data_IF_061610435360
#
_entry.id   IF_061610435360
#
_cell.length_a   1.000
_cell.length_b   1.000
_cell.length_c   1.000
_cell.angle_alpha   90.00
_cell.angle_beta   90.00
_cell.angle_gamma   90.00
#
_symmetry.space_group_name_H-M   'P 1'
#
loop_
_entity.id
_entity.type
_entity.pdbx_description
1 polymer ?
#
# COMPACT_ATOMS: atom_id res chain seq x y z
N UNK A 1 -9.76 4.02 -0.91
CA UNK A 1 -9.07 4.13 -0.07
C UNK A 1 -9.99 4.66 1.47
N UNK A 2 -10.13 3.94 2.57
CA UNK A 2 -10.86 4.40 3.37
C UNK A 2 -12.11 4.01 3.32
N UNK A 3 -13.27 4.27 4.52
CA UNK A 3 -14.52 3.54 4.55
C UNK A 3 -15.56 4.16 3.54
N UNK A 4 -15.03 5.23 2.85
CA UNK A 4 -15.62 6.36 1.97
C UNK A 4 -14.75 5.54 0.19
N UNK A 5 -14.07 4.97 0.73
CA UNK A 5 -13.34 4.47 -0.88
C UNK A 5 -12.93 5.69 -1.60
N UNK A 6 -12.35 6.64 -1.01
CA UNK A 6 -12.00 7.69 -1.65
C UNK A 6 -11.13 7.79 -2.73
N UNK A 7 -10.82 8.13 -4.29
CA UNK A 7 -9.93 7.76 -5.27
C UNK A 7 -8.58 8.22 -4.38
N UNK A 8 -7.77 7.72 -4.71
CA UNK A 8 -6.37 8.50 -4.35
C UNK A 8 -5.02 7.46 -5.90
N UNK A 9 -4.67 8.68 -5.94
CA UNK A 9 -3.46 9.05 -6.88
C UNK A 9 -2.04 8.53 -6.34
N UNK A 10 -1.34 6.97 -6.70
CA UNK A 10 -0.28 6.35 -6.68
C UNK A 10 0.58 6.43 -7.63
N UNK A 11 1.55 6.56 -7.99
CA UNK A 11 3.03 5.96 -8.75
C UNK A 11 3.02 4.92 -8.85
N UNK A 12 3.01 4.48 -10.23
CA UNK A 12 2.80 2.54 -9.99
C UNK A 12 4.37 2.07 -9.74
N UNK A 13 5.23 1.66 -9.05
CA UNK A 13 6.24 1.12 -8.84
C UNK A 13 6.38 -0.53 -8.97
N UNK A 14 7.15 -0.99 -9.50
CA UNK A 14 6.70 -2.70 -10.38
C UNK A 14 8.06 -3.29 -9.18
N UNK A 15 8.47 -2.61 -9.22
CA UNK A 15 10.13 -3.82 -7.92
C UNK A 15 9.25 -2.91 -6.49
N UNK A 16 8.48 -2.07 -6.20
CA UNK A 16 8.57 -1.54 -4.74
C UNK A 16 7.62 -2.55 -4.05
N UNK A 17 8.46 -2.76 -3.01
CA UNK A 17 7.85 -3.86 -2.27
C UNK A 17 6.56 -4.03 -1.54
N UNK A 18 6.28 -2.84 -1.57
CA UNK A 18 4.86 -2.50 -0.65
C UNK A 18 3.90 -1.13 -1.10
N UNK A 19 2.90 -1.00 -0.92
CA UNK A 19 2.50 0.43 -1.10
C UNK A 19 2.81 1.72 -0.32
N UNK A 20 2.64 2.70 -0.15
CA UNK A 20 3.05 3.74 0.42
C UNK A 20 2.23 5.12 0.25
N UNK A 21 1.65 5.68 1.51
CA UNK A 21 1.73 7.07 0.96
C UNK A 21 1.59 8.10 1.78
N UNK A 22 1.56 9.15 1.73
CA UNK A 22 1.32 10.43 2.89
C UNK A 22 0.09 10.62 3.10
N UNK A 23 -0.16 9.85 4.42
CA UNK A 23 -1.15 9.90 5.15
C UNK A 23 -1.87 11.07 5.62
N UNK A 24 -1.00 12.28 6.04
CA UNK A 24 -1.78 13.22 6.14
C UNK A 24 -2.24 14.10 4.33
N UNK A 25 -2.14 13.90 3.56
CA UNK A 25 -2.61 14.25 2.41
C UNK A 25 -4.09 13.58 2.01
N UNK A 26 -4.32 12.43 2.01
CA UNK A 26 -5.16 11.81 1.97
C UNK A 26 -6.04 11.29 2.97
N UNK A 27 -7.52 11.15 2.53
CA UNK A 27 -8.92 11.59 3.43
C UNK A 27 -8.46 10.83 4.79
N UNK A 28 -8.45 11.20 6.57
CA UNK A 28 -8.47 10.58 7.48
C UNK A 28 -9.40 9.75 7.66
N UNK A 29 -9.55 8.35 7.03
CA UNK A 29 -10.21 7.40 6.97
C UNK A 29 -10.69 6.93 8.74
N UNK A 30 -11.88 6.94 9.36
CA UNK A 30 -12.13 6.23 10.61
C UNK A 30 -11.79 4.94 11.09
N UNK A 31 -12.03 4.15 9.58
CA UNK A 31 -11.30 2.90 9.30
C UNK A 31 -9.58 2.31 9.29
N UNK A 32 -8.88 3.74 9.33
CA UNK A 32 -7.12 3.10 9.60
C UNK A 32 -7.04 2.70 10.79
N UNK A 33 -6.04 1.37 11.03
CA UNK A 33 -6.06 0.98 12.05
C UNK A 33 -3.85 1.18 12.29
N UNK A 34 -3.77 1.58 13.26
CA UNK A 34 -2.25 1.22 13.00
C UNK A 34 -1.98 0.20 13.36
N UNK A 35 -0.60 -0.37 12.90
CA UNK A 35 -0.18 -1.76 13.03
C UNK A 35 1.18 -1.99 14.26
N UNK A 36 0.20 -2.39 15.59
CA UNK A 36 1.22 -2.53 16.35
C UNK A 36 2.45 -3.45 15.86
N UNK A 37 3.95 -2.58 16.74
CA UNK A 37 5.14 -3.81 16.77
C UNK A 37 5.32 -4.63 17.34
N UNK A 38 5.89 -5.48 16.54
CA UNK A 38 5.88 -7.02 16.98
C UNK A 38 4.55 -8.04 16.86
N UNK A 39 3.51 -7.62 16.14
CA UNK A 39 2.42 -7.84 15.81
C UNK A 39 2.71 -9.33 14.47
N UNK A 40 1.67 -10.49 14.43
CA UNK A 40 2.26 -11.20 13.06
C UNK A 40 2.27 -9.99 11.63
N UNK A 41 1.25 -9.10 11.71
CA UNK A 41 1.29 -8.19 10.83
C UNK A 41 2.09 -7.58 10.00
N UNK A 42 3.02 -7.18 11.36
CA UNK A 42 4.20 -6.28 11.59
C UNK A 42 5.41 -7.52 10.86
N UNK A 43 5.51 -8.73 11.82
CA UNK A 43 6.51 -9.46 10.94
C UNK A 43 6.36 -9.74 9.67
N UNK A 44 4.77 -10.27 8.74
CA UNK A 44 4.85 -10.17 7.78
C UNK A 44 4.96 -9.23 7.27
N UNK A 45 5.17 -7.73 7.43
CA UNK A 45 5.55 -6.57 6.62
C UNK A 45 7.00 -6.51 6.13
N UNK A 46 7.87 -6.70 7.03
CA UNK A 46 9.20 -6.96 7.62
C UNK A 46 9.88 -7.41 8.92
N UNK A 47 11.34 -7.20 8.91
CA UNK A 47 11.84 -8.12 10.16
C UNK A 47 11.28 -7.00 11.28
N UNK A 48 10.92 -7.31 12.19
CA UNK A 48 10.73 -6.23 13.14
C UNK A 48 11.67 -6.22 14.08
N UNK A 49 12.48 -5.07 13.81
CA UNK A 49 13.89 -5.20 14.94
C UNK A 49 13.07 -4.95 16.50
N UNK A 50 13.67 -5.20 17.51
CA UNK A 50 13.54 -4.77 18.95
C UNK A 50 12.37 -5.47 19.43
N UNK A 51 11.58 -6.69 18.93
CA UNK A 51 10.33 -7.11 19.80
C UNK A 51 10.80 -8.03 20.78
N UNK A 52 12.06 -8.36 21.29
CA UNK A 52 12.25 -8.86 22.68
C UNK A 52 13.69 -8.54 23.49
N UNK A 53 13.56 -6.87 22.94
CA UNK A 53 14.71 -6.00 24.02
C UNK A 53 13.74 -5.07 24.94
N UNK A 54 14.09 -4.73 26.10
CA UNK A 54 13.22 -3.58 26.49
C UNK A 54 13.61 -2.09 26.36
N UNK A 55 14.38 -2.14 25.48
CA UNK A 55 15.09 -0.64 24.87
C UNK A 55 13.47 -0.33 23.66
N UNK A 56 13.18 -1.31 22.89
CA UNK A 56 12.60 -0.95 22.05
C UNK A 56 11.08 -0.61 22.30
N UNK A 57 10.91 0.71 22.56
CA UNK A 57 9.44 1.44 22.72
C UNK A 57 8.35 1.92 21.64
N UNK A 58 8.60 1.38 20.73
CA UNK A 58 7.70 1.73 19.64
C UNK A 58 6.47 0.81 19.60
N UNK A 59 5.51 1.45 19.53
CA UNK A 59 4.24 1.12 19.88
C UNK A 59 3.38 0.77 18.73
N UNK A 60 4.05 1.46 17.47
CA UNK A 60 3.94 1.39 15.71
C UNK A 60 4.90 0.52 15.39
N UNK A 61 4.32 -0.50 14.59
CA UNK A 61 5.13 -1.13 13.18
C UNK A 61 5.88 -0.02 11.86
N UNK A 62 6.87 0.03 11.67
CA UNK A 62 7.55 0.88 10.83
C UNK A 62 8.37 0.10 9.62
N UNK A 63 8.01 0.69 8.37
CA UNK A 63 9.17 0.00 7.30
C UNK A 63 9.57 1.45 6.66
N UNK A 64 11.23 1.40 5.76
CA UNK A 64 11.73 2.26 5.34
C UNK A 64 10.63 2.33 4.46
N UNK A 65 10.53 3.29 3.76
CA UNK A 65 9.18 3.73 1.88
C UNK A 65 10.77 4.02 1.88
N UNK A 66 10.52 3.99 0.20
CA UNK A 66 11.91 4.69 -0.72
C UNK A 66 11.25 4.96 -1.54
N UNK A 67 10.98 6.29 -2.39
CA UNK A 67 11.22 7.04 -3.49
C UNK A 67 12.14 6.43 -4.33
N UNK A 68 12.21 6.14 -5.47
CA UNK A 68 13.02 5.68 -6.19
C UNK A 68 12.89 6.72 -7.40
N UNK A 69 12.30 7.82 -7.68
CA UNK A 69 12.29 8.94 -8.33
C UNK A 69 13.52 9.92 -7.78
N UNK A 70 13.53 10.37 -6.78
CA UNK A 70 13.91 11.15 -5.52
C UNK A 70 15.38 10.45 -5.68
N UNK A 71 15.40 9.03 -5.13
CA UNK A 71 16.74 8.60 -4.34
C UNK A 71 16.41 8.62 -2.71
N UNK A 72 15.03 9.21 -2.54
CA UNK A 72 14.98 9.17 -0.79
C UNK A 72 14.52 8.17 -0.70
N UNK A 73 14.61 8.06 1.04
CA UNK A 73 14.36 7.37 2.18
C UNK A 73 14.03 7.92 3.29
N UNK A 74 12.65 7.15 4.06
CA UNK A 74 12.04 7.46 5.11
C UNK A 74 11.24 6.43 5.95
N UNK A 75 11.03 6.47 6.97
CA UNK A 75 10.48 5.27 8.22
C UNK A 75 9.34 5.78 7.90
N UNK A 76 8.38 4.88 7.26
CA UNK A 76 6.95 4.80 7.35
C UNK A 76 6.00 4.74 8.66
N UNK A 77 5.10 4.85 9.42
CA UNK A 77 4.22 4.05 10.01
C UNK A 77 3.10 2.45 9.30
N UNK A 78 3.50 1.24 9.90
CA UNK A 78 2.85 0.31 8.98
C UNK A 78 1.18 0.49 9.61
N UNK A 79 0.19 0.73 8.56
CA UNK A 79 -1.48 1.06 8.87
C UNK A 79 -1.75 -0.29 8.10
N UNK A 80 -3.42 -0.48 8.62
CA UNK A 80 -4.04 -1.36 7.44
C UNK A 80 -5.15 -0.08 7.55
N UNK A 81 -5.81 -0.64 6.34
CA UNK A 81 -7.23 0.49 5.98
C UNK A 81 -8.00 -0.33 4.83
N UNK A 82 -9.10 -0.39 4.31
CA UNK A 82 -9.60 -0.16 3.62
C UNK A 82 -9.07 -0.27 2.07
N UNK A 83 -9.27 -0.82 1.36
CA UNK A 83 -9.05 -0.54 -0.15
C UNK A 83 -10.12 -1.25 -1.26
N UNK A 84 -10.30 -0.48 -1.79
CA UNK A 84 -10.70 -1.09 -3.17
C UNK A 84 -9.89 -0.96 -4.60
N UNK A 85 -10.20 -1.82 -5.27
CA UNK A 85 -9.80 -1.52 -6.82
C UNK A 85 -11.14 -2.14 -8.10
N UNK A 86 -11.09 -1.44 -8.85
CA UNK A 86 -12.04 -1.95 -9.77
C UNK A 86 -11.01 -3.10 -11.21
N UNK A 87 -11.63 -4.65 -10.90
CA UNK A 87 -11.17 -5.38 -11.94
C UNK A 87 -11.71 -5.09 -13.56
N UNK A 88 -11.21 -4.88 -14.32
CA UNK A 88 -12.05 -4.91 -15.59
C UNK A 88 -11.93 -6.44 -16.46
N UNK A 89 -12.68 -6.91 -16.33
CA UNK A 89 -13.65 -8.23 -17.35
C UNK A 89 -13.31 -8.60 -18.62
N UNK A 90 -13.20 -7.06 -19.40
CA UNK A 90 -13.05 -7.30 -20.80
C UNK A 90 -14.13 -6.44 -21.32
N UNK A 91 -14.23 -6.61 -22.80
CA UNK A 91 -15.14 -5.37 -23.43
C UNK A 91 -16.58 -6.10 -22.85
N UNK A 92 -17.63 -5.49 -22.76
CA UNK A 92 -19.15 -5.97 -22.83
C UNK A 92 -19.13 -6.96 -21.24
N UNK A 93 -18.53 -7.20 -20.21
CA UNK A 93 -18.60 -7.81 -19.10
C UNK A 93 -18.77 -6.56 -18.01
N UNK A 94 -19.37 -6.78 -16.94
CA UNK A 94 -19.48 -5.62 -16.36
C UNK A 94 -18.10 -5.58 -15.17
N UNK A 95 -17.18 -4.32 -14.72
CA UNK A 95 -16.04 -4.40 -13.87
C UNK A 95 -16.99 -5.30 -12.53
N UNK A 96 -16.31 -5.82 -11.91
CA UNK A 96 -15.84 -6.24 -10.18
C UNK A 96 -15.08 -5.49 -9.60
N UNK A 97 -16.07 -4.70 -8.19
CA UNK A 97 -15.00 -4.54 -7.44
C UNK A 97 -14.22 -5.11 -6.60
N UNK A 98 -13.06 -5.67 -6.42
CA UNK A 98 -12.34 -5.97 -5.36
C UNK A 98 -11.46 -5.90 -4.00
N UNK A 99 -12.53 -5.60 -2.97
CA UNK A 99 -12.23 -5.22 -1.64
C UNK A 99 -11.40 -6.00 -0.63
N UNK A 100 -10.00 -5.16 -0.13
CA UNK A 100 -9.31 -5.58 0.87
C UNK A 100 -10.03 -4.76 2.30
N UNK A 101 -10.85 -5.29 3.13
CA UNK A 101 -10.67 -4.64 3.91
C UNK A 101 -9.64 -4.45 5.28
N UNK A 102 -8.39 -5.40 5.21
CA UNK A 102 -7.14 -5.20 5.95
C UNK A 102 -5.98 -5.18 5.00
N UNK A 103 -6.04 -4.05 4.08
CA UNK A 103 -4.93 -4.32 3.66
C UNK A 103 -3.53 -3.26 4.29
N UNK A 104 -2.37 -4.19 4.52
CA UNK A 104 -1.65 -3.33 4.73
C UNK A 104 -0.49 -2.10 3.76
N UNK A 105 -0.26 -1.08 4.41
CA UNK A 105 0.38 -0.07 3.91
C UNK A 105 1.36 0.09 4.62
N UNK A 106 1.76 1.39 3.83
CA UNK A 106 3.18 2.14 5.03
C UNK A 106 2.29 3.37 4.72
N UNK A 107 2.41 3.97 5.88
CA UNK A 107 1.59 5.89 5.32
C UNK A 107 3.81 6.73 5.83
N UNK A 108 3.68 7.69 5.18
CA UNK A 108 5.18 8.16 4.53
C UNK A 108 4.70 9.46 4.73
N UNK A 109 6.20 10.11 5.23
CA UNK A 109 6.17 11.65 5.32
C UNK A 109 5.61 12.52 4.03
N UNK A 110 5.34 13.15 3.96
CA UNK A 110 5.22 13.96 2.65
C UNK A 110 6.34 14.49 1.80
N UNK A 111 7.38 14.80 2.78
CA UNK A 111 8.89 14.82 2.14
C UNK A 111 8.66 13.85 0.97
N UNK A 112 8.88 12.55 1.17
CA UNK A 112 8.83 11.36 0.30
C UNK A 112 8.00 11.99 -0.90
N UNK A 113 7.99 12.45 -1.27
CA UNK A 113 6.58 12.52 -2.67
C UNK A 113 7.21 13.33 -3.85
N UNK A 114 8.64 14.20 -3.28
CA UNK A 114 9.66 14.98 -4.23
C UNK A 114 9.91 14.00 -5.17
N UNK A 115 9.09 14.96 -6.31
CA UNK A 115 9.73 14.03 -7.59
C UNK A 115 8.98 13.05 -8.76
N UNK A 116 7.81 12.88 -7.82
CA UNK A 116 6.84 11.95 -7.84
C UNK A 116 5.62 12.66 -9.05
N UNK A 117 4.74 12.37 -9.75
CA UNK A 117 4.08 12.73 -10.67
C UNK A 117 3.31 13.85 -10.06
N UNK A 118 2.76 15.07 -10.66
CA UNK A 118 1.60 15.68 -9.62
C UNK A 118 0.95 15.27 -9.55
N UNK A 119 -0.04 15.66 -8.36
CA UNK A 119 -0.93 14.73 -7.54
C UNK A 119 -1.02 13.71 -6.84
N UNK A 120 0.08 13.29 -7.33
CA UNK A 120 0.08 11.72 -6.46
C UNK A 120 0.47 11.99 -5.36
N UNK A 121 0.06 11.02 -4.37
CA UNK A 121 -0.39 10.96 -2.86
C UNK A 121 0.87 9.60 -1.92
N UNK A 122 1.73 8.90 -3.37
CA UNK A 122 2.74 8.26 -2.81
C UNK A 122 2.64 7.25 -3.99
N UNK A 123 3.10 5.55 -3.48
CA UNK A 123 3.65 4.53 -4.48
C UNK A 123 2.63 3.56 -4.73
N UNK A 124 2.98 2.78 -5.13
CA UNK A 124 1.72 1.91 -5.33
C UNK A 124 2.85 0.40 -5.68
N UNK A 125 3.32 -0.20 -5.24
CA UNK A 125 4.28 -1.35 -4.93
C UNK A 125 3.62 -2.94 -5.53
N UNK A 126 3.98 -3.17 -6.19
CA UNK A 126 4.20 -4.73 -7.35
C UNK A 126 5.01 -5.53 -6.93
N UNK A 127 5.86 -5.31 -6.34
CA UNK A 127 7.27 -6.01 -5.81
C UNK A 127 7.12 -7.45 -5.25
N UNK A 128 7.69 -7.97 -5.19
CA UNK A 128 8.08 -9.12 -4.68
C UNK A 128 8.12 -9.48 -3.42
N UNK A 129 7.08 -8.97 -2.29
CA UNK A 129 6.55 -8.93 -1.09
C UNK A 129 5.40 -9.77 0.03
N UNK A 130 5.38 -10.17 1.24
CA UNK A 130 4.30 -10.32 1.90
C UNK A 130 2.96 -9.27 1.92
N UNK A 131 3.86 -8.52 1.39
CA UNK A 131 2.82 -7.12 2.10
C UNK A 131 2.54 -6.07 0.74
N UNK A 132 3.33 -6.66 -0.76
CA UNK A 132 3.15 -5.71 -1.76
C UNK A 132 1.40 -6.61 -1.69
N UNK A 133 0.95 -5.48 -3.29
CA UNK A 133 -0.28 -5.13 -3.61
C UNK A 133 -0.78 -7.01 -3.96
N UNK A 134 -0.24 -8.13 -4.89
CA UNK A 134 -0.35 -8.73 -5.68
C UNK A 134 -0.14 -9.67 -4.48
N UNK A 135 0.27 -9.70 -3.62
CA UNK A 135 0.26 -11.08 -2.32
C UNK A 135 -0.49 -10.40 -1.25
N UNK A 136 -1.08 -9.62 -1.07
CA UNK A 136 -2.08 -9.20 -0.20
C UNK A 136 -3.77 -9.48 -1.20
N UNK A 137 -3.74 -9.21 -2.23
CA UNK A 137 -4.85 -9.95 -2.87
C UNK A 137 -4.92 -11.24 -3.24
N UNK A 138 -3.99 -12.16 -3.65
CA UNK A 138 -3.75 -13.22 -4.27
C UNK A 138 -4.43 -13.87 -2.87
N UNK A 139 -3.98 -13.53 -1.62
CA UNK A 139 -4.15 -14.31 -0.21
C UNK A 139 -5.93 -13.95 0.16
N UNK A 140 -6.63 -12.88 -0.11
CA UNK A 140 -7.82 -12.46 -0.33
C UNK A 140 -8.65 -13.03 -1.24
N UNK A 141 -8.25 -13.22 -2.48
CA UNK A 141 -8.95 -14.03 -3.36
C UNK A 141 -8.37 -15.28 -4.06
N UNK A 142 -7.60 -16.09 -3.51
CA UNK A 142 -7.18 -17.09 -4.22
C UNK A 142 -6.18 -16.31 -5.20
N UNK A 143 -4.78 -17.26 -5.91
CA UNK A 143 -3.73 -17.13 -6.90
C UNK A 143 -4.61 -16.64 -7.88
N UNK A 144 -4.33 -15.77 -8.69
CA UNK A 144 -4.99 -15.19 -9.77
C UNK A 144 -5.01 -16.54 -11.15
N UNK A 145 -5.93 -16.98 -11.17
CA UNK A 145 -5.95 -17.59 -12.91
C UNK A 145 -5.99 -16.61 -13.52
N UNK A 146 -5.90 -15.29 -13.67
CA UNK A 146 -5.70 -14.46 -14.59
C UNK A 146 -4.83 -13.53 -14.90
N UNK A 147 -3.52 -13.59 -15.44
CA UNK A 147 -2.64 -12.32 -15.49
C UNK A 147 -3.40 -11.47 -15.48
N UNK A 148 -2.13 -10.28 -14.39
CA UNK A 148 -3.14 -8.99 -14.78
C UNK A 148 -2.55 -7.83 -15.55
N UNK A 149 -3.34 -7.60 -16.71
CA UNK A 149 -3.30 -6.86 -17.61
C UNK A 149 -3.63 -4.89 -17.34
N UNK A 150 -2.41 -4.36 -16.97
CA UNK A 150 -2.42 -2.62 -16.57
C UNK A 150 -3.01 -2.43 -18.15
N UNK A 151 -4.30 -1.99 -18.25
CA UNK A 151 -4.53 -0.84 -19.25
C UNK A 151 -4.44 0.34 -19.16
N UNK A 152 -3.34 0.93 -19.91
CA UNK A 152 -3.28 2.82 -19.76
C UNK A 152 -4.32 3.20 -20.85
N UNK A 153 -5.70 3.98 -19.90
CA UNK A 153 -6.38 4.90 -20.88
C UNK A 153 -5.56 6.03 -21.30
N UNK A 154 -4.94 6.22 -22.55
CA UNK A 154 -4.47 7.20 -23.01
C UNK A 154 -6.18 7.56 -23.65
N UNK A 155 -6.17 8.62 -23.09
CA UNK A 155 -7.93 9.13 -23.55
C UNK A 155 -7.21 10.20 -24.65
N UNK A 156 -7.68 10.44 -25.91
CA UNK A 156 -7.70 11.29 -27.17
C UNK A 156 -8.66 12.12 -26.65
#
# INVERSE_FOLDING_TARGET
MGSNLDPVELVLDLNGPFTWADCGSISASGSRQPVKACSLKCSMAGPTKGCFTQRYNSSSCTLPAENTASGASASGEVDEDEIAMEFWAGPGLSSSLARNERFLFSCAPTSLLEGLADGSKGVFGLGNSRISLPSQFSTSFGPPAVMWKIVNKSYL
#
